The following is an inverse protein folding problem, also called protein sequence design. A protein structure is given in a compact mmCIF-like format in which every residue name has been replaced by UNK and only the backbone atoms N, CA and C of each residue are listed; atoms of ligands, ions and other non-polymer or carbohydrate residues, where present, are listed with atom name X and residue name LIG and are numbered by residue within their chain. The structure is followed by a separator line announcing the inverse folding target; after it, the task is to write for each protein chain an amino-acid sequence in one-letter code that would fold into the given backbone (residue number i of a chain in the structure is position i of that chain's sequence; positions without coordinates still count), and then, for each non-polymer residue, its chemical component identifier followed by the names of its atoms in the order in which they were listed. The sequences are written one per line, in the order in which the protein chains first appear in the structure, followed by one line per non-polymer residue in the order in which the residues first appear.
data_IF_253193176722
#
_entry.id   IF_253193176722
#
_cell.length_a   1.000
_cell.length_b   1.000
_cell.length_c   1.000
_cell.angle_alpha   90.00
_cell.angle_beta   90.00
_cell.angle_gamma   90.00
#
_symmetry.space_group_name_H-M   'P 1'
#
loop_
_entity.id
_entity.type
_entity.pdbx_description
1 polymer ?
#
# COMPACT_ATOMS: atom_id res chain seq x y z
N UNK A 1 -17.87 -32.04 6.01
CA UNK A 1 -16.39 -32.02 5.68
C UNK A 1 -15.55 -30.99 5.18
N UNK A 2 -14.88 -30.30 5.79
CA UNK A 2 -14.39 -28.96 6.28
C UNK A 2 -13.08 -28.58 4.98
N UNK A 3 -13.94 -27.78 3.30
CA UNK A 3 -13.03 -27.59 2.57
C UNK A 3 -12.32 -26.20 2.41
N UNK A 4 -11.56 -26.64 3.67
CA UNK A 4 -10.56 -25.42 3.62
C UNK A 4 -9.02 -26.15 4.06
N UNK A 5 -8.27 -26.44 3.41
CA UNK A 5 -6.95 -26.68 3.12
C UNK A 5 -6.43 -26.80 1.68
N UNK A 6 -6.73 -25.50 0.67
CA UNK A 6 -5.69 -25.33 -0.12
C UNK A 6 -5.05 -23.93 0.09
N UNK A 7 -3.85 -24.55 0.82
CA UNK A 7 -2.66 -23.50 0.91
C UNK A 7 -1.75 -24.31 0.07
N UNK A 8 -1.77 -23.71 -1.66
CA UNK A 8 -0.38 -24.27 -1.89
C UNK A 8 0.49 -22.67 -2.31
N UNK A 9 1.31 -22.48 -2.22
CA UNK A 9 2.29 -21.26 -2.59
C UNK A 9 2.05 -20.62 -3.76
N UNK A 10 2.85 -19.40 -4.24
CA UNK A 10 3.16 -18.24 -4.78
C UNK A 10 4.23 -18.75 -5.96
N UNK A 11 4.94 -18.40 -7.09
CA UNK A 11 4.83 -16.87 -6.97
C UNK A 11 4.48 -16.35 -8.79
N UNK A 12 4.32 -15.37 -9.13
CA UNK A 12 4.47 -14.62 -10.73
C UNK A 12 6.07 -14.62 -11.05
N UNK A 13 6.04 -14.93 -12.73
CA UNK A 13 7.17 -14.64 -13.76
C UNK A 13 6.18 -14.15 -14.85
N UNK A 14 6.39 -12.89 -15.71
CA UNK A 14 5.64 -12.51 -16.70
C UNK A 14 6.86 -13.05 -17.78
N UNK A 15 6.77 -14.40 -18.57
CA UNK A 15 7.48 -14.18 -20.07
C UNK A 15 6.23 -13.39 -20.99
N UNK A 16 6.32 -12.40 -21.51
CA UNK A 16 5.05 -11.93 -22.01
C UNK A 16 6.35 -12.19 -23.63
N UNK A 17 5.39 -13.06 -24.72
CA UNK A 17 5.16 -12.42 -26.12
C UNK A 17 5.58 -14.28 -26.65
N UNK A 18 3.94 -14.04 -27.69
CA UNK A 18 3.52 -14.49 -29.10
C UNK A 18 3.73 -16.41 -29.05
N UNK A 19 4.60 -17.59 -27.96
CA UNK A 19 4.48 -19.09 -28.10
C UNK A 19 3.45 -19.56 -27.44
N UNK A 20 2.61 -19.16 -27.46
CA UNK A 20 1.43 -19.69 -26.07
C UNK A 20 0.80 -20.99 -27.00
N UNK A 21 0.17 -20.45 -28.20
CA UNK A 21 -0.74 -21.94 -28.45
C UNK A 21 -0.14 -22.91 -29.03
N UNK A 22 1.22 -22.87 -29.56
CA UNK A 22 2.54 -23.95 -29.96
C UNK A 22 2.85 -24.60 -28.76
N UNK A 23 2.90 -24.12 -27.86
CA UNK A 23 3.09 -24.65 -26.36
C UNK A 23 1.85 -25.44 -25.63
N UNK A 24 0.78 -24.99 -25.86
CA UNK A 24 -0.60 -25.34 -25.80
C UNK A 24 -1.20 -26.45 -26.23
N UNK A 25 -0.58 -26.80 -27.11
CA UNK A 25 -0.50 -28.13 -28.18
C UNK A 25 0.20 -29.09 -27.50
N UNK A 26 1.22 -28.54 -27.45
CA UNK A 26 2.54 -29.44 -26.91
C UNK A 26 2.06 -29.95 -25.69
N UNK A 27 1.79 -29.81 -24.67
CA UNK A 27 1.33 -30.04 -23.40
C UNK A 27 0.05 -31.33 -23.17
N UNK A 28 -1.03 -30.89 -24.67
CA UNK A 28 -2.07 -32.11 -24.22
C UNK A 28 -3.39 -31.92 -23.38
N UNK A 29 -3.04 -30.90 -22.64
CA UNK A 29 -3.89 -30.28 -21.75
C UNK A 29 -5.81 -30.12 -22.46
N UNK A 30 -6.49 -30.69 -21.11
CA UNK A 30 -7.65 -30.72 -21.67
C UNK A 30 -8.17 -29.12 -21.30
N UNK A 31 -9.42 -28.77 -22.46
CA UNK A 31 -10.22 -27.69 -21.95
C UNK A 31 -10.61 -26.89 -20.36
N UNK A 32 -11.21 -28.74 -19.67
CA UNK A 32 -11.18 -28.23 -18.59
C UNK A 32 -10.06 -27.61 -17.86
N UNK A 33 -8.61 -28.58 -17.75
CA UNK A 33 -7.69 -28.06 -16.92
C UNK A 33 -6.97 -26.46 -17.63
N UNK A 34 -7.32 -26.15 -18.99
CA UNK A 34 -7.31 -25.18 -18.99
C UNK A 34 -7.79 -23.87 -18.56
N UNK A 35 -9.29 -24.51 -18.44
CA UNK A 35 -10.36 -23.50 -17.47
C UNK A 35 -9.80 -23.31 -16.04
N UNK A 36 -9.69 -24.56 -15.90
CA UNK A 36 -9.35 -24.85 -14.22
C UNK A 36 -7.82 -23.87 -14.13
N UNK A 37 -7.24 -23.99 -14.83
CA UNK A 37 -6.00 -22.84 -14.45
C UNK A 37 -6.36 -21.76 -15.14
N UNK A 38 -6.87 -20.99 -15.77
CA UNK A 38 -7.63 -19.81 -15.72
C UNK A 38 -8.30 -19.28 -14.67
N UNK A 39 -9.28 -19.76 -14.18
CA UNK A 39 -9.73 -19.66 -12.99
C UNK A 39 -8.86 -19.23 -11.83
N UNK A 40 -7.78 -20.59 -11.73
CA UNK A 40 -7.21 -20.11 -10.52
C UNK A 40 -6.23 -18.74 -10.39
N UNK A 41 -5.98 -18.87 -11.29
CA UNK A 41 -4.95 -17.43 -12.25
C UNK A 41 -5.36 -15.89 -11.51
N UNK A 42 -7.05 -15.73 -12.27
CA UNK A 42 -7.95 -14.92 -11.69
C UNK A 42 -8.29 -14.88 -10.15
N UNK A 43 -8.47 -16.01 -9.75
CA UNK A 43 -8.43 -15.79 -8.13
C UNK A 43 -7.45 -15.28 -7.66
N UNK A 44 -6.75 -15.59 -7.64
CA UNK A 44 -4.99 -14.93 -7.47
C UNK A 44 -4.97 -13.75 -7.48
N UNK A 45 -5.46 -13.03 -8.78
CA UNK A 45 -4.76 -11.86 -9.18
C UNK A 45 -6.27 -11.20 -8.71
N UNK A 46 -7.40 -11.56 -7.96
CA UNK A 46 -8.19 -10.88 -7.43
C UNK A 46 -7.70 -10.43 -6.08
N UNK A 47 -7.40 -11.70 -5.20
CA UNK A 47 -6.96 -11.47 -3.61
C UNK A 47 -5.61 -10.93 -3.88
N UNK A 48 -4.73 -10.91 -4.88
CA UNK A 48 -3.49 -9.58 -4.57
C UNK A 48 -4.34 -8.07 -4.69
N UNK A 49 -5.24 -7.89 -5.95
CA UNK A 49 -6.21 -6.56 -6.14
C UNK A 49 -6.88 -6.38 -4.32
N UNK A 50 -7.52 -7.34 -4.09
CA UNK A 50 -8.04 -7.26 -2.26
C UNK A 50 -7.25 -6.60 -1.66
N UNK A 51 -6.12 -7.38 -1.20
CA UNK A 51 -4.79 -6.79 -0.52
C UNK A 51 -4.39 -5.70 -0.86
N UNK A 52 -3.91 -5.38 -1.60
CA UNK A 52 -4.04 -3.64 -2.46
C UNK A 52 -4.56 -2.82 -2.07
N UNK A 53 -6.16 -2.85 -1.99
CA UNK A 53 -7.02 -2.30 -1.68
C UNK A 53 -7.06 -1.85 -0.43
N UNK A 54 -7.14 -3.09 0.35
CA UNK A 54 -7.02 -2.94 1.72
C UNK A 54 -5.69 -1.85 2.81
N UNK A 55 -4.62 -2.23 2.21
CA UNK A 55 -3.67 -1.67 2.16
C UNK A 55 -3.49 0.23 1.76
N UNK A 56 -4.53 0.53 0.78
CA UNK A 56 -4.74 1.67 0.05
C UNK A 56 -5.66 2.24 1.18
N UNK A 57 -7.10 1.19 2.14
CA UNK A 57 -7.73 2.37 2.72
C UNK A 57 -7.08 2.37 3.88
N UNK A 58 -5.85 1.75 4.63
CA UNK A 58 -5.21 1.54 5.89
C UNK A 58 -4.63 3.03 5.34
N UNK A 59 -3.74 3.41 4.43
CA UNK A 59 -3.09 4.96 3.98
C UNK A 59 -4.62 5.80 4.27
N UNK A 60 -5.72 5.52 3.90
CA UNK A 60 -7.03 6.26 4.11
C UNK A 60 -7.07 6.83 5.35
N UNK A 61 -7.11 6.14 6.02
CA UNK A 61 -7.37 6.35 7.60
C UNK A 61 -6.04 6.78 8.48
N UNK A 62 -4.90 7.01 7.71
CA UNK A 62 -4.08 8.17 8.75
C UNK A 62 -4.36 9.17 7.68
N UNK A 63 -4.38 9.50 6.62
CA UNK A 63 -4.26 11.01 5.95
C UNK A 63 -5.21 11.76 7.36
N UNK A 64 -5.04 13.43 7.10
CA UNK A 64 -6.02 14.15 7.65
C UNK A 64 -7.61 14.45 6.47
N UNK A 65 -7.95 14.73 7.13
CA UNK A 65 -9.59 14.97 6.61
C UNK A 65 -10.20 13.78 6.12
N UNK A 66 -10.02 12.46 6.72
CA UNK A 66 -10.58 10.92 6.32
C UNK A 66 -12.13 10.97 6.67
N UNK A 67 -12.42 11.59 7.87
CA UNK A 67 -13.67 11.51 8.75
C UNK A 67 -14.36 12.82 7.93
N UNK A 68 -13.82 13.79 7.42
CA UNK A 68 -14.58 15.32 7.40
C UNK A 68 -15.06 15.09 6.29
N UNK A 69 -14.41 14.69 4.83
CA UNK A 69 -14.94 14.71 3.49
C UNK A 69 -16.34 13.68 2.88
N UNK A 70 -17.66 14.11 3.92
CA UNK A 70 -19.18 13.80 3.56
C UNK A 70 -19.35 12.25 3.01
N UNK A 71 -18.07 11.27 3.75
CA UNK A 71 -18.37 9.88 2.88
C UNK A 71 -18.20 9.68 2.00
N UNK A 72 -17.18 10.62 1.17
CA UNK A 72 -16.94 10.31 -0.34
C UNK A 72 -15.59 9.60 -0.16
N UNK A 73 -15.43 8.63 -0.53
CA UNK A 73 -13.75 7.82 -0.52
C UNK A 73 -13.57 8.48 -1.52
N UNK A 74 -12.08 8.80 -1.36
CA UNK A 74 -11.18 10.06 -1.87
C UNK A 74 -10.47 8.62 -3.33
N UNK A 75 -10.13 8.86 -4.51
CA UNK A 75 -9.59 8.94 -5.17
C UNK A 75 -8.05 7.96 -5.05
N UNK A 76 -8.04 6.45 -5.35
CA UNK A 76 -6.23 6.09 -6.03
C UNK A 76 -5.16 7.54 -5.64
N UNK A 77 -5.42 8.39 -6.83
CA UNK A 77 -4.58 9.24 -7.41
C UNK A 77 -4.73 10.06 -6.56
N UNK A 78 -5.87 10.63 -5.82
CA UNK A 78 -5.48 12.28 -4.53
C UNK A 78 -5.28 11.32 -3.20
N UNK A 79 -5.09 10.59 -3.22
CA UNK A 79 -4.93 9.69 -1.64
C UNK A 79 -3.56 9.40 -1.77
N UNK A 80 -2.85 9.58 -3.12
CA UNK A 80 -1.42 8.75 -2.82
C UNK A 80 -0.15 10.55 -3.35
N UNK A 81 -1.15 11.38 -3.67
CA UNK A 81 -1.01 12.94 -3.38
C UNK A 81 -1.02 13.48 -2.47
N UNK A 82 -2.07 13.54 -1.76
CA UNK A 82 -2.25 13.91 -0.51
C UNK A 82 -1.40 13.28 0.85
N UNK A 83 -0.91 11.52 0.53
CA UNK A 83 -0.29 11.17 1.35
C UNK A 83 1.54 11.66 1.28
N UNK A 84 1.62 12.07 -0.07
CA UNK A 84 3.07 12.74 -0.33
C UNK A 84 3.51 14.03 0.36
N UNK A 85 2.09 14.98 -0.17
CA UNK A 85 1.98 16.13 0.59
C UNK A 85 2.03 16.25 2.12
N UNK A 86 1.43 15.42 2.57
CA UNK A 86 1.47 15.05 4.23
C UNK A 86 2.64 14.49 5.08
N UNK A 87 3.36 13.94 4.02
CA UNK A 87 4.53 13.21 4.65
C UNK A 87 5.79 14.28 4.48
N UNK A 88 5.67 15.48 3.33
CA UNK A 88 6.53 16.78 3.01
C UNK A 88 6.20 18.24 4.72
N UNK A 89 4.59 17.57 4.89
CA UNK A 89 3.84 18.70 5.77
C UNK A 89 4.55 17.97 7.16
N UNK A 90 4.48 17.15 7.39
CA UNK A 90 4.87 16.45 8.79
C UNK A 90 6.53 16.56 9.20
N UNK A 91 7.33 16.52 7.64
CA UNK A 91 8.46 16.70 7.91
C UNK A 91 9.09 17.93 8.69
N UNK A 92 8.23 19.24 7.58
CA UNK A 92 8.27 20.39 7.97
C UNK A 92 8.05 21.19 9.22
N UNK A 93 6.88 20.06 10.02
CA UNK A 93 6.70 20.51 11.30
C UNK A 93 7.31 19.80 12.32
N UNK A 94 7.97 18.95 12.30
CA UNK A 94 8.64 18.29 13.12
C UNK A 94 10.31 18.97 13.04
N UNK A 95 11.29 19.39 11.86
CA UNK A 95 11.51 20.96 11.82
C UNK A 95 11.39 21.75 12.21
N UNK A 96 10.65 22.06 12.58
CA UNK A 96 9.92 23.44 12.92
C UNK A 96 9.92 23.14 14.47
N UNK A 97 9.35 22.35 15.28
CA UNK A 97 9.45 21.49 16.58
C UNK A 97 10.75 21.49 16.88
N UNK A 98 11.52 20.94 16.49
CA UNK A 98 12.91 20.73 16.97
C UNK A 98 13.61 21.89 17.34
N UNK A 99 13.80 23.43 15.60
CA UNK A 99 14.65 24.42 16.30
C UNK A 99 13.82 25.32 17.05
N UNK A 100 12.64 25.16 17.93
CA UNK A 100 12.07 25.66 18.95
C UNK A 100 12.09 25.28 19.88
N UNK A 101 12.55 23.87 20.25
CA UNK A 101 13.16 23.21 21.38
C UNK A 101 14.48 23.77 21.62
N UNK A 102 15.60 23.74 20.34
CA UNK A 102 16.82 23.92 20.46
C UNK A 102 16.81 25.62 20.87
N UNK A 103 15.89 26.08 20.36
CA UNK A 103 15.21 27.64 21.18
C UNK A 103 15.43 28.10 22.71
N UNK A 104 14.28 27.27 22.89
CA UNK A 104 13.83 27.25 24.31
C UNK A 104 14.65 26.54 25.34
N UNK A 105 15.74 25.64 24.82
CA UNK A 105 17.33 25.06 25.81
C UNK A 105 17.97 26.15 26.02
N UNK A 106 18.42 27.32 25.07
CA UNK A 106 19.28 27.77 25.08
C UNK A 106 18.79 28.97 25.68
N UNK A 107 17.54 29.17 25.75
CA UNK A 107 16.85 30.34 26.74
C UNK A 107 16.70 30.21 28.09
N UNK A 108 16.76 28.68 28.24
CA UNK A 108 16.64 28.35 29.54
C UNK A 108 18.21 28.21 30.30
N UNK A 109 18.87 27.75 29.88
CA UNK A 109 20.56 27.96 29.99
C UNK A 109 20.93 29.27 30.34
N UNK A 110 20.50 30.07 28.78
CA UNK A 110 21.06 31.92 29.46
C UNK A 110 19.60 32.44 31.07
N UNK A 111 18.70 31.68 31.26
CA UNK A 111 18.22 31.84 32.16
C UNK A 111 18.66 31.75 34.27
N UNK A 112 19.37 30.35 33.54
CA UNK A 112 20.19 30.33 35.08
C UNK A 112 21.10 30.73 35.38
N UNK A 113 22.02 31.36 34.13
CA UNK A 113 23.34 31.73 34.27
C UNK A 113 23.34 33.23 34.93
N UNK A 114 21.88 33.90 34.35
CA UNK A 114 21.02 35.12 35.12
C UNK A 114 20.73 35.33 36.31
N UNK A 115 20.55 34.02 36.79
CA UNK A 115 19.85 34.16 38.28
C UNK A 115 20.73 33.34 39.09
N UNK A 116 22.28 33.24 38.86
CA UNK A 116 23.58 33.13 40.49
C UNK A 116 24.12 34.56 39.86
#
# INVERSE_FOLDING_TARGET
MSLAEEEDLEPYVRRRVEKSEERKRAMGMSEEEENALRSSINSRERKRMHDLNDAMEDLRSVLPYFKDASNRRMSKISTLILATNWIRHLNKANESLQKKLDELSIQNEQREVKNE
#
